data_IF_103764807854
#
_entry.id   IF_103764807854
#
_cell.length_a   1.000
_cell.length_b   1.000
_cell.length_c   1.000
_cell.angle_alpha   90.00
_cell.angle_beta   90.00
_cell.angle_gamma   90.00
#
_symmetry.space_group_name_H-M   'P 1'
#
loop_
_entity.id
_entity.type
_entity.pdbx_description
1 polymer ?
#
# COMPACT_ATOMS: atom_id res chain seq x y z
N UNK A 1 -6.75 -9.96 2.79
CA UNK A 1 -5.71 -10.39 1.76
C UNK A 1 -4.32 -9.18 1.19
N UNK A 2 -3.71 -10.42 1.56
CA UNK A 2 -1.72 -9.74 1.85
C UNK A 2 -1.62 -8.93 -0.07
N UNK A 3 -0.74 -8.02 0.24
CA UNK A 3 -0.56 -7.06 -0.34
C UNK A 3 -0.17 -8.02 -2.21
N UNK A 4 0.51 -9.02 -2.26
CA UNK A 4 0.76 -9.75 -2.98
C UNK A 4 -0.34 -10.53 -3.96
N UNK A 5 -1.27 -10.92 -2.81
CA UNK A 5 -2.48 -11.40 -3.88
C UNK A 5 -3.27 -10.56 -4.24
N UNK A 6 -3.66 -9.26 -3.44
CA UNK A 6 -4.28 -7.85 -4.04
C UNK A 6 -3.65 -7.89 -5.86
N UNK A 7 -1.94 -7.48 -5.96
CA UNK A 7 -1.35 -7.22 -6.85
C UNK A 7 -1.54 -8.97 -8.32
N UNK A 8 -1.33 -9.56 -7.82
CA UNK A 8 -2.08 -10.76 -8.39
C UNK A 8 -3.10 -10.69 -8.83
N UNK A 9 -4.50 -10.07 -8.45
CA UNK A 9 -5.86 -10.11 -8.55
C UNK A 9 -6.30 -9.51 -9.37
N UNK A 10 -5.16 -8.13 -9.37
CA UNK A 10 -5.37 -6.91 -10.30
C UNK A 10 -4.31 -7.04 -11.77
N UNK A 11 -3.48 -8.47 -12.27
CA UNK A 11 -3.02 -8.86 -12.92
C UNK A 11 -1.88 -7.98 -13.13
N UNK A 12 -1.73 -7.42 -12.15
CA UNK A 12 -0.10 -6.30 -12.16
C UNK A 12 1.33 -7.24 -11.84
N UNK A 13 2.19 -7.09 -12.30
CA UNK A 13 3.53 -8.14 -11.83
C UNK A 13 4.20 -7.06 -11.09
N UNK A 14 5.21 -7.84 -10.64
CA UNK A 14 6.07 -7.01 -9.20
C UNK A 14 7.00 -6.30 -10.35
N UNK A 15 7.36 -6.52 -11.38
CA UNK A 15 8.25 -5.32 -12.39
C UNK A 15 6.93 -4.30 -12.74
N UNK A 16 6.31 -4.47 -13.09
CA UNK A 16 4.95 -3.22 -13.45
C UNK A 16 4.93 -2.53 -12.16
N UNK A 17 4.50 -2.91 -11.19
CA UNK A 17 4.71 -2.40 -10.19
C UNK A 17 5.59 -1.51 -9.57
N UNK A 18 7.29 -1.73 -9.26
CA UNK A 18 8.42 -1.38 -9.09
C UNK A 18 8.51 -0.36 -9.92
N UNK A 19 7.89 -0.06 -11.43
CA UNK A 19 8.50 0.66 -12.83
C UNK A 19 7.63 1.77 -12.09
N UNK A 20 6.26 1.41 -11.80
CA UNK A 20 4.89 2.64 -11.35
C UNK A 20 5.66 3.45 -9.91
N UNK A 21 6.48 2.76 -9.30
CA UNK A 21 7.19 3.09 -7.47
C UNK A 21 8.29 3.84 -8.50
N UNK A 22 8.77 3.54 -9.29
CA UNK A 22 10.48 4.51 -9.65
C UNK A 22 11.36 2.94 -8.73
N UNK A 23 10.93 2.14 -8.29
CA UNK A 23 11.99 1.00 -7.45
C UNK A 23 12.67 -0.05 -7.98
N UNK A 24 13.51 -0.79 -7.68
CA UNK A 24 13.66 -1.93 -8.06
C UNK A 24 12.53 -3.08 -7.82
N UNK A 25 12.49 -4.12 -7.99
CA UNK A 25 11.34 -5.33 -8.04
C UNK A 25 11.98 -5.83 -7.01
N UNK A 26 13.26 -6.44 -6.48
CA UNK A 26 13.66 -6.72 -5.29
C UNK A 26 12.90 -6.11 -4.21
N UNK A 27 12.92 -4.64 -4.07
CA UNK A 27 12.58 -4.12 -2.82
C UNK A 27 11.11 -4.11 -3.24
N UNK A 28 9.93 -4.91 -4.23
CA UNK A 28 8.76 -5.08 -3.97
C UNK A 28 8.64 -6.04 -3.19
N UNK A 29 9.44 -7.04 -3.52
CA UNK A 29 9.48 -8.41 -2.99
C UNK A 29 9.69 -8.48 -1.68
N UNK A 30 10.23 -7.63 -1.21
CA UNK A 30 10.50 -7.07 0.45
C UNK A 30 9.42 -6.73 1.32
N UNK A 31 8.82 -5.23 0.28
CA UNK A 31 7.71 -4.87 0.44
C UNK A 31 6.44 -5.63 0.73
N UNK A 32 5.99 -6.89 0.29
CA UNK A 32 5.05 -7.61 -0.07
C UNK A 32 5.03 -8.63 1.00
N UNK A 33 6.45 -9.08 1.55
CA UNK A 33 6.70 -9.85 2.21
C UNK A 33 6.80 -9.75 4.05
N UNK A 34 6.90 -8.39 3.90
CA UNK A 34 6.98 -7.15 5.21
C UNK A 34 5.76 -7.44 6.03
N UNK A 35 5.88 -7.58 7.44
CA UNK A 35 4.73 -7.91 8.45
C UNK A 35 4.35 -6.49 9.04
N UNK A 36 5.56 -5.45 9.28
CA UNK A 36 4.99 -4.02 9.56
C UNK A 36 5.44 -2.99 8.62
N UNK A 37 4.89 -2.30 8.08
CA UNK A 37 4.81 -0.92 6.95
C UNK A 37 4.50 0.07 7.65
N UNK A 38 5.06 1.30 7.25
CA UNK A 38 4.36 2.51 7.24
C UNK A 38 3.36 2.86 6.62
N UNK A 39 2.03 3.34 7.01
CA UNK A 39 1.15 3.69 5.80
C UNK A 39 0.94 4.50 4.80
N UNK A 40 1.80 5.22 4.64
CA UNK A 40 2.73 5.95 2.98
C UNK A 40 3.01 5.16 2.31
N UNK A 41 4.02 4.24 2.85
CA UNK A 41 4.56 3.35 1.89
C UNK A 41 3.11 2.37 1.14
N UNK A 42 2.30 1.75 2.10
CA UNK A 42 0.67 1.23 2.03
C UNK A 42 0.04 1.64 1.06
N UNK A 43 0.00 3.31 1.20
CA UNK A 43 -1.11 4.18 0.33
C UNK A 43 -0.39 4.30 -0.53
N UNK A 44 0.95 4.18 -1.13
CA UNK A 44 1.62 4.45 -2.56
C UNK A 44 1.43 2.94 -3.26
N UNK A 45 1.24 2.09 -2.36
CA UNK A 45 1.56 0.65 -3.30
C UNK A 45 0.19 0.15 -3.98
N UNK A 46 -0.84 1.01 -3.19
CA UNK A 46 -2.16 0.43 -2.97
C UNK A 46 -2.63 1.72 -4.46
N UNK A 47 -1.98 2.84 -4.09
CA UNK A 47 -2.33 4.21 -5.35
C UNK A 47 -1.94 3.77 -7.02
N UNK A 48 -0.33 3.44 -6.70
CA UNK A 48 0.55 2.58 -8.01
C UNK A 48 -0.41 1.52 -8.60
N UNK A 49 -0.99 0.37 -7.18
CA UNK A 49 -1.96 -0.21 -8.66
C UNK A 49 -3.15 0.57 -8.72
N UNK A 50 -3.70 1.65 -8.79
CA UNK A 50 -4.54 2.13 -9.10
C UNK A 50 -5.81 2.06 -7.98
N UNK A 51 -5.66 2.10 -6.75
CA UNK A 51 -6.84 2.12 -5.85
C UNK A 51 -6.57 3.47 -4.87
N UNK A 52 -7.66 3.11 -3.70
CA UNK A 52 -7.85 3.95 -2.87
C UNK A 52 -7.44 3.60 -1.19
N UNK A 53 -6.60 3.85 -0.81
CA UNK A 53 -6.44 3.48 0.74
C UNK A 53 -7.05 4.20 1.91
N UNK A 54 -8.46 3.37 2.37
CA UNK A 54 -8.83 3.85 3.42
C UNK A 54 -9.04 3.11 4.51
N UNK A 55 -8.41 3.87 5.39
CA UNK A 55 -8.28 2.68 6.73
C UNK A 55 -9.17 3.57 7.79
N UNK A 56 -9.72 2.50 8.39
CA UNK A 56 -11.53 2.37 8.45
C UNK A 56 -11.15 0.75 10.01
N UNK A 57 -11.59 1.65 11.29
CA UNK A 57 -11.84 0.93 12.32
C UNK A 57 -13.94 0.33 12.77
N UNK A 58 -13.34 -0.51 13.08
CA UNK A 58 -14.77 -1.13 13.38
C UNK A 58 -15.06 -1.56 14.58
N UNK A 59 -15.86 -1.00 15.34
CA UNK A 59 -16.69 -1.16 16.72
C UNK A 59 -17.82 -1.57 16.56
N UNK A 60 -18.58 -2.49 17.90
CA UNK A 60 -19.57 -3.25 17.71
C UNK A 60 -20.73 -2.85 16.84
N UNK A 61 -20.85 -1.08 16.97
CA UNK A 61 -21.90 -0.84 17.07
C UNK A 61 -21.69 0.83 15.66
N UNK A 62 -20.77 0.77 15.54
CA UNK A 62 -20.20 1.97 14.63
C UNK A 62 -18.90 1.58 13.99
N UNK A 63 -19.24 1.81 12.56
CA UNK A 63 -17.63 1.91 12.09
C UNK A 63 -17.24 3.12 11.25
N UNK A 64 -15.99 4.10 11.48
CA UNK A 64 -15.18 5.24 11.19
C UNK A 64 -13.80 5.06 10.88
N UNK A 65 -14.14 5.66 9.92
CA UNK A 65 -12.74 6.06 9.09
C UNK A 65 -11.45 6.87 9.67
N UNK A 66 -10.81 6.49 9.92
CA UNK A 66 -9.65 6.96 10.32
C UNK A 66 -8.85 8.51 9.46
N UNK A 67 -9.08 9.49 9.58
CA UNK A 67 -8.81 10.71 8.79
C UNK A 67 -6.98 11.38 8.85
N UNK A 68 -6.72 10.67 10.24
CA UNK A 68 -5.32 11.41 10.41
C UNK A 68 -4.36 10.90 9.11
N UNK A 69 -4.67 9.83 8.33
CA UNK A 69 -3.71 9.32 7.25
C UNK A 69 -3.98 9.92 6.18
N UNK A 70 -4.92 10.97 5.57
CA UNK A 70 -5.38 11.14 4.63
C UNK A 70 -4.60 12.36 3.83
N UNK A 71 -3.28 12.98 4.12
CA UNK A 71 -2.39 13.55 3.58
C UNK A 71 -0.84 12.97 4.10
N UNK A 72 -0.63 11.49 3.74
CA UNK A 72 0.29 11.51 4.35
C UNK A 72 1.27 11.57 2.64
N UNK A 73 1.84 12.36 2.71
CA UNK A 73 2.96 12.49 1.81
C UNK A 73 4.10 11.49 2.53
N UNK A 74 5.12 10.99 1.34
CA UNK A 74 6.30 10.51 1.79
C UNK A 74 7.42 11.09 1.85
N UNK A 75 8.12 11.56 3.39
CA UNK A 75 9.29 12.27 3.51
C UNK A 75 10.35 10.80 3.05
N UNK A 76 11.03 11.13 1.83
CA UNK A 76 11.76 10.37 1.26
C UNK A 76 13.05 11.15 2.20
N UNK A 77 13.13 10.69 3.21
CA UNK A 77 14.54 11.00 4.28
C UNK A 77 15.47 9.82 4.26
N UNK A 78 16.67 9.68 3.65
CA UNK A 78 17.79 8.90 3.31
C UNK A 78 17.50 7.65 3.31
#
# INVERSE_FOLDING_TARGET
MALCELRQSLKISQAQLAEKLQIKQPAISRLENRTDMYVSHLREVIEAMGGELKITTKFPDVEVTITNFENLAMDIDE
#
